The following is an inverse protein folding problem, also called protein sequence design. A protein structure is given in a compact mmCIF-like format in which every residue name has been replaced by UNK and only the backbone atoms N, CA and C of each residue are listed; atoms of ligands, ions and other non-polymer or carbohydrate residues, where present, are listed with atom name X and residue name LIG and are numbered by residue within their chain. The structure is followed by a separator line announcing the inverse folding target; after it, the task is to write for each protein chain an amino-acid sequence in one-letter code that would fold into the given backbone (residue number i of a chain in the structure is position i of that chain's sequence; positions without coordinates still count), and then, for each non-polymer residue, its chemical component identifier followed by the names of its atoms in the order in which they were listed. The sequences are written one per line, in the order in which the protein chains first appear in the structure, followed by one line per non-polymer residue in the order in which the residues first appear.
data_IF_176878754397
#
_entry.id   IF_176878754397
#
_cell.length_a   1.000
_cell.length_b   1.000
_cell.length_c   1.000
_cell.angle_alpha   90.00
_cell.angle_beta   90.00
_cell.angle_gamma   90.00
#
_symmetry.space_group_name_H-M   'P 1'
#
loop_
_entity.id
_entity.type
_entity.pdbx_description
1 polymer ?
#
# COMPACT_ATOMS: atom_id res chain seq x y z
N UNK A 1 23.79 -8.41 2.79
CA UNK A 1 23.85 -8.46 4.26
C UNK A 1 22.07 -8.76 4.67
N UNK A 2 21.52 -9.37 5.53
CA UNK A 2 20.31 -10.17 5.98
C UNK A 2 19.49 -9.11 6.88
N UNK A 3 18.69 -9.14 6.78
CA UNK A 3 17.11 -8.08 7.23
C UNK A 3 15.97 -9.17 7.45
N UNK A 4 15.46 -8.66 8.41
CA UNK A 4 13.81 -9.07 8.74
C UNK A 4 12.75 -7.76 8.71
N UNK A 5 12.31 -7.98 8.16
CA UNK A 5 10.57 -7.19 8.06
C UNK A 5 9.55 -7.70 9.06
N UNK A 6 9.48 -6.54 10.17
CA UNK A 6 8.40 -6.80 11.05
C UNK A 6 7.39 -5.51 11.12
N UNK A 7 6.05 -6.29 10.69
CA UNK A 7 4.95 -5.26 10.82
C UNK A 7 4.70 -4.38 11.85
N UNK A 8 4.18 -3.22 11.65
CA UNK A 8 3.69 -2.42 12.96
C UNK A 8 2.44 -1.99 12.51
N UNK A 9 1.81 -1.93 11.43
CA UNK A 9 0.36 -2.07 11.66
C UNK A 9 0.11 -2.62 10.17
N UNK A 10 -1.15 -2.86 10.09
CA UNK A 10 -1.89 -3.90 9.13
C UNK A 10 -1.28 -3.46 7.75
N UNK A 11 -0.72 -4.44 6.83
CA UNK A 11 -0.33 -4.70 5.51
C UNK A 11 -1.23 -5.26 4.45
N UNK A 12 -2.00 -3.58 3.91
CA UNK A 12 -2.63 -5.06 2.70
C UNK A 12 -1.75 -4.45 1.72
N UNK A 13 -1.53 -5.76 0.53
CA UNK A 13 -0.98 -5.28 -0.71
C UNK A 13 -1.89 -6.10 -1.86
N UNK A 14 -2.60 -5.77 -2.30
CA UNK A 14 -3.88 -6.24 -3.12
C UNK A 14 -3.04 -7.36 -4.38
N UNK A 15 -3.87 -7.97 -4.10
CA UNK A 15 -3.44 -8.72 -4.94
C UNK A 15 -4.26 -9.53 -6.70
N UNK A 16 -5.10 -8.75 -6.42
CA UNK A 16 -6.35 -8.43 -7.48
C UNK A 16 -7.53 -9.53 -7.28
N UNK A 17 -7.54 -10.44 -6.31
CA UNK A 17 -8.76 -11.40 -5.76
C UNK A 17 -9.60 -10.66 -4.78
N UNK A 18 -10.39 -11.22 -5.05
CA UNK A 18 -11.46 -10.33 -4.18
C UNK A 18 -12.33 -12.09 -3.88
N UNK A 19 -12.65 -12.17 -2.17
CA UNK A 19 -13.64 -13.39 -2.16
C UNK A 19 -14.63 -12.63 -1.78
N UNK A 20 -15.95 -13.61 -2.29
CA UNK A 20 -17.18 -13.28 -2.67
C UNK A 20 -18.13 -13.55 -1.15
N UNK A 21 -19.22 -13.00 -0.56
CA UNK A 21 -19.78 -13.67 0.31
C UNK A 21 -20.06 -15.25 0.65
N UNK A 22 -20.74 -15.62 -0.38
CA UNK A 22 -20.58 -17.19 -0.49
C UNK A 22 -19.65 -17.95 0.07
N UNK A 23 -18.21 -17.50 -0.69
CA UNK A 23 -16.68 -18.42 0.05
C UNK A 23 -16.23 -18.01 1.55
N UNK A 24 -16.79 -17.42 2.14
CA UNK A 24 -16.44 -17.46 3.84
C UNK A 24 -17.71 -17.49 4.89
N UNK A 25 -17.26 -17.73 6.28
CA UNK A 25 -18.19 -18.07 6.88
C UNK A 25 -17.69 -17.29 8.04
N UNK A 26 -18.49 -16.57 8.80
CA UNK A 26 -18.29 -15.82 10.40
C UNK A 26 -18.19 -16.81 11.09
N UNK A 27 -17.61 -17.28 12.40
CA UNK A 27 -17.70 -17.93 13.45
C UNK A 27 -16.96 -17.82 14.33
N UNK A 28 -17.40 -16.44 15.75
CA UNK A 28 -17.05 -15.92 16.72
C UNK A 28 -15.96 -14.75 15.62
N UNK A 29 -14.82 -14.56 16.30
CA UNK A 29 -14.04 -13.56 15.92
C UNK A 29 -12.73 -14.07 14.71
N UNK A 30 -13.74 -15.25 14.09
CA UNK A 30 -12.73 -15.65 13.14
C UNK A 30 -13.80 -16.14 11.77
N UNK A 31 -12.97 -15.56 10.46
CA UNK A 31 -13.42 -15.55 9.10
C UNK A 31 -12.43 -16.85 8.61
N UNK A 32 -13.53 -17.89 8.25
CA UNK A 32 -13.31 -19.51 7.22
C UNK A 32 -13.70 -18.80 6.15
N UNK A 33 -12.36 -19.09 5.54
CA UNK A 33 -12.00 -18.97 4.10
C UNK A 33 -12.58 -20.49 2.82
N UNK A 34 -13.08 -20.43 2.20
CA UNK A 34 -13.53 -21.79 0.94
C UNK A 34 -12.74 -21.56 0.13
N UNK A 35 -12.44 -22.57 -0.52
CA UNK A 35 -12.52 -22.81 -1.75
C UNK A 35 -13.61 -22.69 -3.14
N UNK A 36 -13.85 -21.50 -3.75
CA UNK A 36 -14.87 -21.63 -4.68
C UNK A 36 -15.54 -22.79 -5.36
N UNK A 37 -14.41 -23.26 -5.73
CA UNK A 37 -15.14 -24.68 -6.70
C UNK A 37 -15.60 -25.48 -5.51
N UNK A 38 -15.17 -26.08 -4.01
CA UNK A 38 -16.09 -26.51 -3.25
C UNK A 38 -16.74 -26.26 -2.29
N UNK A 39 -17.29 -24.55 -2.94
CA UNK A 39 -18.57 -24.70 -2.31
C UNK A 39 -19.23 -24.51 -3.30
N UNK A 40 -19.18 -24.31 -4.58
CA UNK A 40 -20.13 -24.95 -6.31
C UNK A 40 -20.18 -26.79 -6.35
N UNK A 41 -19.33 -27.14 -5.79
CA UNK A 41 -19.53 -28.62 -5.79
C UNK A 41 -20.63 -29.12 -4.82
N UNK A 42 -20.34 -28.54 -3.48
CA UNK A 42 -21.47 -28.80 -2.33
C UNK A 42 -22.96 -28.45 -2.48
N UNK A 43 -23.45 -27.44 -3.97
CA UNK A 43 -24.58 -27.28 -4.17
C UNK A 43 -25.44 -28.30 -4.48
N UNK A 44 -26.83 -28.38 -3.74
CA UNK A 44 -27.68 -29.71 -3.90
C UNK A 44 -27.93 -29.44 -5.11
N UNK A 45 -28.18 -30.79 -5.97
CA UNK A 45 -28.64 -30.97 -7.42
C UNK A 45 -29.63 -30.37 -7.57
N UNK A 46 -30.80 -30.17 -6.82
CA UNK A 46 -32.42 -29.43 -6.98
C UNK A 46 -32.22 -28.26 -6.90
N UNK A 47 -31.09 -26.97 -6.21
CA UNK A 47 -30.97 -26.25 -5.82
C UNK A 47 -30.05 -25.50 -7.01
N UNK A 48 -29.31 -25.95 -7.77
CA UNK A 48 -28.72 -25.61 -9.14
C UNK A 48 -29.04 -24.19 -9.90
N UNK A 49 -30.53 -24.21 -9.69
CA UNK A 49 -30.82 -23.29 -10.49
C UNK A 49 -31.87 -22.19 -9.58
N UNK A 50 -31.34 -22.10 -8.37
CA UNK A 50 -31.80 -21.61 -7.64
C UNK A 50 -31.40 -20.27 -7.96
N UNK A 51 -32.60 -19.10 -8.10
CA UNK A 51 -31.96 -17.59 -8.82
C UNK A 51 -31.48 -17.09 -7.56
N UNK A 52 -31.35 -16.82 -5.96
CA UNK A 52 -30.75 -16.62 -5.48
C UNK A 52 -29.32 -16.79 -4.94
N UNK A 53 -28.91 -17.93 -5.02
CA UNK A 53 -27.45 -18.60 -5.84
C UNK A 53 -26.89 -18.05 -6.70
N UNK A 54 -27.79 -18.24 -7.92
CA UNK A 54 -27.21 -17.59 -9.83
C UNK A 54 -27.26 -16.38 -9.17
N UNK A 55 -28.24 -15.36 -8.75
CA UNK A 55 -27.81 -14.24 -8.60
C UNK A 55 -26.63 -13.72 -7.99
N UNK A 56 -26.18 -14.26 -6.72
CA UNK A 56 -24.97 -14.64 -5.99
C UNK A 56 -23.39 -14.53 -6.97
N UNK A 57 -23.82 -15.75 -7.61
CA UNK A 57 -22.70 -15.78 -9.16
C UNK A 57 -22.69 -14.84 -10.07
N UNK A 58 -23.43 -14.57 -10.50
CA UNK A 58 -24.06 -13.17 -11.43
C UNK A 58 -23.90 -11.92 -10.94
N UNK A 59 -23.64 -11.51 -9.90
CA UNK A 59 -23.82 -10.13 -9.36
C UNK A 59 -22.00 -9.86 -9.17
N UNK A 60 -21.37 -9.62 -10.57
CA UNK A 60 -20.26 -8.73 -10.61
C UNK A 60 -20.45 -7.28 -10.34
N UNK A 61 -22.07 -6.68 -11.07
CA UNK A 61 -22.39 -5.22 -10.96
C UNK A 61 -23.26 -5.22 -10.53
N UNK A 62 -24.00 -5.75 -9.09
CA UNK A 62 -25.36 -4.79 -8.34
C UNK A 62 -24.87 -4.43 -6.85
N UNK A 63 -24.71 -3.59 -6.58
CA UNK A 63 -24.41 -2.69 -5.73
C UNK A 63 -25.79 -3.21 -4.67
N UNK A 64 -26.54 -3.86 -4.53
CA UNK A 64 -27.84 -4.17 -3.52
C UNK A 64 -26.98 -5.43 -2.70
N UNK A 65 -27.01 -4.77 -1.60
CA UNK A 65 -26.44 -5.99 -0.34
C UNK A 65 -27.20 -6.93 0.20
N UNK A 66 -28.51 -7.13 -0.49
CA UNK A 66 -29.27 -8.18 -0.14
C UNK A 66 -29.55 -9.15 -1.24
N UNK A 67 -28.19 -9.27 -2.30
CA UNK A 67 -27.43 -10.52 -2.71
C UNK A 67 -26.34 -11.11 -2.53
N UNK A 68 -25.79 -10.76 -1.13
CA UNK A 68 -24.46 -10.94 -1.25
C UNK A 68 -24.80 -11.51 0.04
N UNK A 69 -24.89 -12.79 0.21
CA UNK A 69 -25.37 -13.58 1.07
C UNK A 69 -23.84 -14.42 1.94
N UNK A 70 -23.36 -14.65 2.86
CA UNK A 70 -22.18 -15.43 3.21
C UNK A 70 -22.64 -16.94 3.22
N UNK A 71 -21.89 -17.72 3.20
CA UNK A 71 -21.84 -19.03 3.03
C UNK A 71 -22.75 -20.02 4.07
N UNK A 72 -23.27 -19.25 5.53
CA UNK A 72 -23.68 -20.30 6.31
C UNK A 72 -25.16 -19.83 6.02
N UNK A 73 -25.31 -18.88 5.20
CA UNK A 73 -26.71 -18.43 5.01
C UNK A 73 -27.45 -19.72 3.74
N UNK A 74 -26.45 -19.61 3.15
CA UNK A 74 -27.09 -20.95 1.80
C UNK A 74 -27.01 -22.37 2.46
N UNK A 75 -25.76 -22.73 3.39
CA UNK A 75 -25.94 -23.82 4.34
C UNK A 75 -27.79 -24.10 4.87
N UNK A 76 -27.96 -22.92 5.98
CA UNK A 76 -29.04 -23.03 6.78
C UNK A 76 -30.20 -22.51 5.63
N UNK A 77 -30.03 -22.61 4.75
CA UNK A 77 -31.24 -22.74 3.77
C UNK A 77 -31.63 -23.87 2.83
N UNK A 78 -30.35 -24.75 3.63
CA UNK A 78 -30.29 -25.75 2.89
C UNK A 78 -29.88 -26.26 1.14
N UNK A 79 -29.78 -25.16 0.91
CA UNK A 79 -29.22 -24.88 -0.70
C UNK A 79 -27.85 -25.50 -0.79
N UNK A 80 -26.91 -25.09 0.26
CA UNK A 80 -25.74 -25.83 -0.23
C UNK A 80 -25.69 -27.13 1.17
N UNK A 81 -24.61 -28.03 0.86
CA UNK A 81 -24.33 -29.45 1.65
C UNK A 81 -24.01 -28.70 2.96
N UNK A 82 -24.25 -28.93 4.03
CA UNK A 82 -23.47 -28.51 5.72
C UNK A 82 -22.56 -29.26 5.36
N UNK A 83 -21.98 -29.90 4.99
CA UNK A 83 -20.47 -31.18 4.77
C UNK A 83 -19.49 -30.01 4.64
N UNK A 84 -19.74 -29.27 4.12
CA UNK A 84 -18.63 -27.82 3.16
C UNK A 84 -18.06 -27.00 4.62
N UNK A 85 -19.07 -27.16 5.62
CA UNK A 85 -18.46 -26.41 6.59
C UNK A 85 -17.01 -26.59 6.86
N UNK A 86 -16.91 -27.71 7.03
CA UNK A 86 -15.65 -28.91 7.02
C UNK A 86 -14.65 -28.91 6.57
N UNK A 87 -14.48 -27.67 5.43
CA UNK A 87 -13.54 -27.83 4.13
C UNK A 87 -12.95 -26.42 3.94
N UNK A 88 -12.84 -25.86 4.89
CA UNK A 88 -12.18 -24.45 4.89
C UNK A 88 -10.90 -24.82 4.66
N UNK A 89 -10.25 -23.68 3.93
CA UNK A 89 -8.85 -23.40 2.99
C UNK A 89 -8.05 -22.93 4.38
N UNK A 90 -8.52 -22.17 4.81
CA UNK A 90 -8.12 -20.80 5.85
C UNK A 90 -8.94 -20.62 7.08
N UNK A 91 -8.26 -19.77 7.82
CA UNK A 91 -8.69 -18.76 8.90
C UNK A 91 -7.97 -17.86 9.81
N UNK A 92 -8.58 -16.41 9.23
CA UNK A 92 -8.37 -15.14 9.57
C UNK A 92 -9.20 -14.79 10.77
N UNK A 93 -8.12 -13.48 11.73
CA UNK A 93 -8.91 -13.00 12.44
C UNK A 93 -10.15 -11.94 12.13
N UNK A 94 -11.28 -11.87 12.48
CA UNK A 94 -11.97 -10.86 12.23
C UNK A 94 -11.87 -9.45 12.99
N UNK A 95 -11.71 -8.98 12.44
CA UNK A 95 -11.83 -6.96 13.09
C UNK A 95 -12.59 -6.31 12.51
N UNK A 96 -13.83 -7.36 11.89
CA UNK A 96 -15.23 -6.27 11.62
C UNK A 96 -16.59 -6.83 12.27
N UNK A 97 -16.97 -6.07 12.72
CA UNK A 97 -18.31 -6.15 13.47
C UNK A 97 -19.95 -6.86 12.71
N UNK A 98 -19.90 -6.73 11.37
CA UNK A 98 -20.62 -6.76 10.63
C UNK A 98 -19.67 -7.11 8.86
N UNK A 99 -19.69 -8.53 8.32
CA UNK A 99 -19.52 -9.21 7.20
C UNK A 99 -20.49 -9.00 6.40
N UNK A 100 -21.82 -9.22 7.00
CA UNK A 100 -22.90 -9.74 6.14
C UNK A 100 -22.85 -8.98 4.88
N UNK A 101 -22.98 -9.79 3.52
CA UNK A 101 -22.83 -9.12 2.50
C UNK A 101 -21.69 -8.41 1.77
N UNK A 102 -20.50 -8.61 2.32
CA UNK A 102 -19.52 -7.81 2.12
C UNK A 102 -18.46 -8.60 1.51
N UNK A 103 -17.75 -7.69 -0.11
CA UNK A 103 -16.57 -8.41 -0.56
C UNK A 103 -15.44 -8.40 0.51
N UNK A 104 -13.91 -9.51 0.36
CA UNK A 104 -12.67 -9.13 1.02
C UNK A 104 -11.85 -8.95 0.05
N UNK A 105 -11.05 -8.25 0.08
CA UNK A 105 -10.55 -7.83 -0.69
C UNK A 105 -9.24 -8.49 -0.32
N UNK A 106 -8.72 -9.40 -1.64
CA UNK A 106 -7.04 -10.40 -0.50
C UNK A 106 -6.01 -9.27 -0.94
N UNK A 107 -4.93 -9.86 0.18
CA UNK A 107 -3.82 -9.68 0.17
C UNK A 107 -2.60 -10.15 -0.78
N UNK A 108 -1.64 -10.56 -0.87
CA UNK A 108 -0.73 -11.13 -1.62
C UNK A 108 -0.71 -12.29 -0.49
N UNK A 109 -0.90 -13.73 -1.38
CA UNK A 109 -0.86 -14.97 -0.76
C UNK A 109 -0.27 -15.76 -1.68
N UNK A 110 0.63 -16.34 -1.15
CA UNK A 110 1.50 -17.64 -2.14
C UNK A 110 1.27 -19.13 -1.50
N UNK A 111 1.63 -20.31 -1.68
CA UNK A 111 1.78 -21.37 -1.19
C UNK A 111 2.08 -21.68 -0.02
N UNK A 112 3.25 -20.30 0.90
CA UNK A 112 3.80 -20.60 1.89
C UNK A 112 2.93 -19.74 2.68
N UNK A 113 1.96 -18.72 2.57
CA UNK A 113 1.53 -18.10 2.78
C UNK A 113 1.12 -16.39 2.29
N UNK A 114 0.92 -15.44 3.72
CA UNK A 114 1.39 -14.26 3.09
C UNK A 114 2.64 -13.65 3.05
N UNK A 115 2.72 -13.05 2.08
CA UNK A 115 4.34 -12.16 1.33
C UNK A 115 3.92 -11.27 0.65
N UNK A 116 5.52 -10.03 1.20
CA UNK A 116 5.23 -8.93 0.62
C UNK A 116 6.10 -9.17 -0.67
N UNK A 117 5.75 -8.95 -2.12
CA UNK A 117 6.36 -9.03 -3.46
C UNK A 117 7.46 -7.83 -3.03
N UNK A 118 8.53 -8.18 -3.72
CA UNK A 118 10.05 -7.37 -3.90
C UNK A 118 10.10 -6.25 -4.53
N UNK A 119 8.92 -6.43 -5.88
CA UNK A 119 8.49 -4.55 -6.21
C UNK A 119 7.97 -4.26 -5.35
N UNK A 120 7.12 -4.38 -4.42
CA UNK A 120 6.52 -2.77 -3.47
C UNK A 120 7.58 -2.59 -2.84
N UNK A 121 8.84 -3.51 -2.20
CA UNK A 121 10.08 -3.06 -1.57
C UNK A 121 10.81 -1.66 -2.54
N UNK A 122 11.13 -2.87 -3.62
CA UNK A 122 11.71 -1.76 -4.50
C UNK A 122 10.74 -0.80 -4.87
N UNK A 123 9.67 -0.56 -5.17
CA UNK A 123 8.91 0.92 -5.74
C UNK A 123 9.70 1.47 -4.36
N UNK A 124 9.45 1.29 -2.92
CA UNK A 124 9.76 2.14 -1.80
C UNK A 124 10.85 2.72 -2.12
N UNK A 125 12.42 2.15 -2.10
CA UNK A 125 13.54 2.11 -1.94
C UNK A 125 13.88 3.10 -3.16
N UNK A 126 12.87 3.05 -4.26
CA UNK A 126 13.51 3.77 -5.77
C UNK A 126 12.49 5.29 -5.38
N UNK A 127 11.22 5.12 -4.62
CA UNK A 127 10.76 6.71 -4.16
C UNK A 127 11.72 7.42 -3.22
N UNK A 128 12.41 6.57 -2.22
CA UNK A 128 13.12 6.73 -0.93
C UNK A 128 14.34 7.83 -1.90
N UNK A 129 14.98 6.99 -2.58
CA UNK A 129 16.29 7.66 -3.62
C UNK A 129 16.01 8.71 -4.39
N UNK A 130 14.93 8.79 -4.91
CA UNK A 130 14.26 9.84 -6.27
C UNK A 130 14.00 10.98 -4.89
N UNK A 131 13.57 10.88 -3.76
CA UNK A 131 13.14 11.87 -2.97
C UNK A 131 14.29 12.76 -2.52
N UNK A 132 14.90 11.98 -2.53
CA UNK A 132 17.00 12.25 -1.49
C UNK A 132 17.24 13.39 -2.23
N UNK A 133 17.56 12.15 -3.88
CA UNK A 133 18.14 12.94 -5.24
C UNK A 133 17.70 14.74 -4.87
N UNK A 134 16.37 14.34 -5.53
CA UNK A 134 15.39 15.94 -5.27
C UNK A 134 15.78 16.89 -4.16
N UNK A 135 16.03 16.68 -3.66
CA UNK A 135 16.24 17.08 -2.47
C UNK A 135 17.86 18.09 -2.43
N UNK A 136 18.40 17.23 -3.05
CA UNK A 136 19.69 17.59 -3.04
C UNK A 136 19.77 18.81 -4.09
N UNK A 137 18.75 18.46 -5.37
CA UNK A 137 18.95 18.80 -6.57
C UNK A 137 18.05 20.46 -5.97
N UNK A 138 17.54 20.23 -5.09
CA UNK A 138 17.00 21.78 -4.88
C UNK A 138 15.89 22.42 -6.11
N UNK A 139 15.32 23.18 -5.56
CA UNK A 139 13.63 23.54 -5.91
C UNK A 139 13.67 23.99 -7.45
N UNK A 140 14.99 24.47 -7.73
CA UNK A 140 15.15 25.27 -9.31
C UNK A 140 15.22 23.78 -10.27
N UNK A 141 15.46 23.13 -9.97
CA UNK A 141 15.54 21.59 -11.11
C UNK A 141 14.46 21.26 -10.63
N UNK A 142 13.56 21.23 -9.80
CA UNK A 142 11.84 20.36 -9.44
C UNK A 142 11.16 21.24 -10.53
N UNK A 143 11.62 22.85 -10.70
CA UNK A 143 10.42 23.55 -11.05
C UNK A 143 10.88 23.11 -12.83
N UNK A 144 11.96 22.99 -13.20
CA UNK A 144 12.72 22.84 -14.54
C UNK A 144 11.93 21.49 -14.99
N UNK A 145 11.86 20.24 -14.33
CA UNK A 145 11.72 18.98 -14.28
C UNK A 145 9.90 19.49 -14.87
N UNK A 146 9.28 19.69 -13.80
CA UNK A 146 7.69 19.87 -14.23
C UNK A 146 7.21 21.39 -15.14
N UNK A 147 8.08 22.41 -15.57
CA UNK A 147 8.30 22.68 -16.86
C UNK A 147 8.51 22.24 -17.84
N UNK A 148 9.31 20.88 -18.07
CA UNK A 148 9.53 20.11 -18.97
C UNK A 148 8.26 19.38 -18.87
N UNK A 149 7.48 18.78 -17.78
CA UNK A 149 7.07 17.72 -18.73
C UNK A 149 5.28 18.87 -18.61
N UNK A 150 5.17 19.20 -18.43
CA UNK A 150 4.15 20.42 -19.30
C UNK A 150 4.39 21.11 -20.70
N UNK A 151 5.60 20.42 -21.47
CA UNK A 151 5.59 21.09 -22.54
C UNK A 151 5.46 19.84 -23.61
N UNK A 152 5.33 20.22 -24.54
CA UNK A 152 5.16 19.41 -26.02
C UNK A 152 5.89 17.73 -25.82
N UNK A 153 7.21 18.07 -25.92
CA UNK A 153 8.52 17.36 -25.57
C UNK A 153 8.39 16.36 -24.58
N UNK A 154 7.56 17.16 -23.18
CA UNK A 154 7.79 16.30 -21.63
C UNK A 154 6.21 15.55 -21.63
N UNK A 155 5.52 15.51 -22.23
CA UNK A 155 3.93 14.62 -22.35
C UNK A 155 4.27 13.34 -22.58
N UNK A 156 4.01 12.69 -21.07
CA UNK A 156 4.10 10.95 -21.71
C UNK A 156 5.18 10.55 -20.18
N UNK A 157 6.08 11.65 -20.13
CA UNK A 157 6.96 11.64 -18.92
C UNK A 157 6.53 11.63 -17.78
N UNK A 158 7.46 11.13 -16.70
CA UNK A 158 7.39 11.58 -15.66
C UNK A 158 8.61 12.22 -14.64
N UNK A 159 8.50 12.25 -13.24
CA UNK A 159 9.35 13.03 -12.20
C UNK A 159 10.83 12.45 -12.62
N UNK A 160 9.97 10.97 -12.26
CA UNK A 160 11.32 9.87 -12.10
C UNK A 160 12.12 9.78 -13.18
N UNK A 161 11.19 9.96 -14.81
CA UNK A 161 12.02 9.95 -16.11
C UNK A 161 13.12 10.71 -16.16
N UNK A 162 12.64 12.21 -15.77
CA UNK A 162 13.25 13.27 -15.65
C UNK A 162 14.51 13.28 -14.98
N UNK A 163 14.53 12.65 -13.90
CA UNK A 163 15.84 12.47 -12.78
C UNK A 163 16.89 11.06 -13.53
N UNK A 164 16.27 10.39 -14.29
CA UNK A 164 16.91 8.99 -14.60
C UNK A 164 17.54 9.48 -15.96
N UNK A 165 16.73 9.99 -16.97
CA UNK A 165 17.13 9.91 -18.51
C UNK A 165 17.65 10.89 -18.61
N UNK A 166 18.73 11.28 -19.60
CA UNK A 166 19.03 12.59 -20.43
C UNK A 166 17.95 13.06 -20.91
N UNK A 167 17.93 14.23 -21.17
CA UNK A 167 17.74 15.51 -22.14
C UNK A 167 18.56 15.41 -23.22
N UNK A 168 18.00 15.08 -24.63
CA UNK A 168 18.68 15.34 -25.61
C UNK A 168 19.06 16.74 -25.98
N UNK A 169 19.99 17.08 -26.92
CA UNK A 169 20.26 18.63 -27.46
C UNK A 169 18.80 19.20 -27.87
N UNK A 170 18.34 18.27 -28.58
CA UNK A 170 17.27 18.48 -29.42
C UNK A 170 15.63 19.12 -28.16
N UNK A 171 15.85 18.86 -27.34
CA UNK A 171 15.15 18.92 -25.87
C UNK A 171 14.30 17.96 -25.74
N UNK A 172 14.29 17.08 -26.43
CA UNK A 172 13.59 15.65 -26.17
C UNK A 172 13.93 14.16 -25.36
N UNK A 173 13.52 13.82 -24.45
CA UNK A 173 13.86 12.61 -23.67
C UNK A 173 13.82 11.38 -23.93
N UNK A 174 15.14 11.32 -24.22
CA UNK A 174 14.99 9.25 -24.48
C UNK A 174 15.05 8.51 -23.34
N UNK A 175 13.76 8.08 -23.32
CA UNK A 175 13.82 7.01 -22.28
C UNK A 175 13.99 5.84 -22.81
N UNK A 176 14.72 5.05 -22.05
CA UNK A 176 15.61 3.36 -22.58
C UNK A 176 15.81 2.99 -21.02
N UNK A 177 14.84 1.96 -20.86
CA UNK A 177 14.79 0.74 -20.02
C UNK A 177 15.59 0.00 -19.60
N UNK A 178 16.37 -0.13 -20.34
CA UNK A 178 17.72 -0.81 -20.59
C UNK A 178 18.67 0.25 -19.75
N UNK A 179 18.92 1.39 -19.59
CA UNK A 179 19.35 2.34 -18.87
C UNK A 179 18.85 2.43 -17.46
N UNK A 180 17.77 2.21 -17.17
CA UNK A 180 17.32 2.58 -15.71
C UNK A 180 18.50 1.53 -14.57
N UNK A 181 19.17 2.62 -13.96
CA UNK A 181 20.08 2.27 -12.61
C UNK A 181 19.25 1.55 -11.91
N UNK A 182 18.00 1.36 -11.67
CA UNK A 182 17.49 0.29 -10.56
C UNK A 182 17.73 -1.36 -11.10
N UNK A 183 17.92 -1.38 -12.45
CA UNK A 183 18.22 -2.94 -12.78
C UNK A 183 19.42 -3.49 -12.12
N UNK A 184 20.01 -2.79 -11.44
CA UNK A 184 21.35 -3.29 -10.45
C UNK A 184 20.68 -3.52 -9.00
N UNK A 185 19.76 -3.12 -8.65
CA UNK A 185 19.31 -3.89 -7.33
C UNK A 185 17.65 -4.84 -7.65
N UNK A 186 18.34 -5.88 -7.05
CA UNK A 186 17.59 -7.00 -6.72
C UNK A 186 17.05 -7.16 -5.12
N UNK A 187 15.40 -7.68 -5.45
CA UNK A 187 14.62 -7.61 -3.98
C UNK A 187 13.95 -8.95 -4.30
N UNK A 188 13.98 -9.87 -3.63
CA UNK A 188 12.94 -11.07 -3.91
C UNK A 188 11.76 -10.91 -3.14
N UNK A 189 10.83 -11.53 -3.57
CA UNK A 189 9.70 -11.80 -2.87
C UNK A 189 9.71 -12.50 -1.12
N UNK A 190 9.06 -11.61 -0.39
CA UNK A 190 9.39 -12.29 1.29
C UNK A 190 8.20 -12.55 2.22
N UNK A 191 8.54 -13.84 2.10
CA UNK A 191 7.89 -14.63 2.94
C UNK A 191 6.98 -14.01 4.48
N UNK A 192 5.65 -14.02 5.07
CA UNK A 192 5.88 -14.13 6.20
C UNK A 192 5.83 -15.25 7.25
N UNK A 193 6.67 -15.64 8.61
CA UNK A 193 6.59 -16.27 9.59
C UNK A 193 5.58 -16.95 9.87
N UNK A 194 4.69 -15.66 11.39
CA UNK A 194 3.88 -15.94 11.67
C UNK A 194 2.34 -16.33 10.96
N UNK A 195 2.27 -15.72 9.59
CA UNK A 195 1.51 -15.52 8.43
C UNK A 195 0.28 -15.18 9.59
N UNK A 196 0.31 -14.19 10.32
CA UNK A 196 -0.88 -13.38 10.69
C UNK A 196 -1.77 -12.64 10.03
N UNK A 197 -2.89 -13.10 9.35
CA UNK A 197 -3.93 -12.28 8.35
C UNK A 197 -5.39 -12.22 9.64
N UNK A 198 -5.49 -10.74 9.14
CA UNK A 198 -7.01 -10.18 9.49
C UNK A 198 -7.86 -9.61 8.43
N UNK A 199 -8.93 -9.68 8.72
CA UNK A 199 -9.91 -8.95 8.04
C UNK A 199 -10.29 -7.56 8.65
N UNK A 200 -10.40 -6.53 7.78
CA UNK A 200 -10.18 -4.87 8.21
C UNK A 200 -11.31 -4.34 7.46
N UNK A 201 -12.44 -3.29 8.04
CA UNK A 201 -13.03 -2.25 7.24
C UNK A 201 -12.18 -1.18 6.58
N UNK A 202 -11.86 -0.96 5.80
CA UNK A 202 -11.34 0.71 5.00
C UNK A 202 -12.33 1.60 6.06
N UNK A 203 -11.78 2.44 6.54
CA UNK A 203 -12.62 4.21 6.47
C UNK A 203 -11.89 5.29 5.74
N UNK A 204 -12.38 5.82 5.08
CA UNK A 204 -11.36 6.98 3.95
C UNK A 204 -12.06 8.40 4.93
N UNK A 205 -11.15 8.36 5.76
CA UNK A 205 -11.79 10.52 6.34
C UNK A 205 -10.98 11.04 4.88
N UNK A 206 -11.95 12.34 4.95
CA UNK A 206 -11.69 13.55 3.98
C UNK A 206 -11.91 14.32 5.16
N UNK A 207 -11.49 15.48 5.57
CA UNK A 207 -11.16 16.29 6.69
C UNK A 207 -12.30 16.84 6.81
N UNK A 208 -14.08 16.77 6.26
CA UNK A 208 -15.17 17.12 6.38
C UNK A 208 -16.00 16.32 6.96
N UNK A 209 -15.81 14.74 6.38
CA UNK A 209 -16.60 13.77 6.75
C UNK A 209 -16.06 12.39 6.01
N UNK A 210 -16.06 11.21 6.48
CA UNK A 210 -16.35 9.46 6.25
C UNK A 210 -17.03 9.11 5.36
N UNK A 211 -15.91 8.03 4.71
CA UNK A 211 -16.86 7.53 3.46
C UNK A 211 -16.39 6.29 4.01
N UNK A 212 -17.19 5.06 3.44
CA UNK A 212 -17.14 3.91 3.91
C UNK A 212 -15.84 3.21 2.81
N UNK A 213 -15.00 2.63 3.19
CA UNK A 213 -13.76 2.18 2.22
C UNK A 213 -14.24 0.71 1.95
N UNK A 214 -13.35 -0.13 1.55
CA UNK A 214 -13.56 -1.66 0.90
C UNK A 214 -13.57 -2.28 2.39
N UNK A 215 -13.80 -3.92 2.93
CA UNK A 215 -13.04 -5.10 3.59
C UNK A 215 -12.09 -5.18 2.83
N UNK A 216 -10.63 -5.41 3.40
CA UNK A 216 -9.82 -5.88 3.17
C UNK A 216 -8.79 -6.89 3.87
N UNK A 217 -8.47 -8.00 4.00
CA UNK A 217 -7.26 -8.79 4.19
C UNK A 217 -5.83 -8.04 4.57
N UNK A 218 -5.23 -8.37 5.40
CA UNK A 218 -4.08 -7.66 5.81
C UNK A 218 -2.88 -8.12 6.54
N UNK A 219 -1.97 -8.24 6.17
CA UNK A 219 -0.80 -9.02 7.81
C UNK A 219 -1.17 -8.17 8.69
N UNK A 220 -1.06 -9.01 9.74
CA UNK A 220 -1.50 -8.38 10.87
C UNK A 220 -0.06 -7.70 11.41
N UNK A 221 -0.30 -6.49 12.62
CA UNK A 221 0.84 -6.14 13.41
C UNK A 221 1.55 -6.84 13.91
N UNK A 222 2.55 -6.84 13.99
CA UNK A 222 3.73 -8.41 15.66
C UNK A 222 3.93 -9.37 14.28
N UNK A 223 3.76 -9.46 13.07
CA UNK A 223 4.15 -10.55 12.40
C UNK A 223 5.27 -10.40 11.55
N UNK A 224 6.27 -10.85 11.49
CA UNK A 224 7.44 -11.04 10.87
C UNK A 224 8.14 -11.45 9.16
N UNK A 225 8.99 -11.29 8.52
CA UNK A 225 9.49 -11.77 7.53
C UNK A 225 10.31 -12.78 7.69
N UNK A 226 10.54 -13.89 6.63
CA UNK A 226 11.91 -14.74 6.69
C UNK A 226 13.19 -13.41 6.56
N UNK A 227 14.57 -13.89 6.69
CA UNK A 227 15.54 -13.33 5.97
C UNK A 227 15.30 -13.10 4.57
N UNK A 228 15.99 -11.90 4.05
CA UNK A 228 16.25 -10.93 2.70
C UNK A 228 17.33 -9.94 2.96
N UNK A 229 18.05 -10.07 1.77
CA UNK A 229 18.96 -8.46 1.04
C UNK A 229 18.35 -8.04 0.14
N UNK A 230 18.93 -6.89 0.50
CA UNK A 230 18.92 -5.74 -1.29
C UNK A 230 20.27 -6.77 -2.17
N UNK A 231 19.96 -7.43 -3.19
CA UNK A 231 21.12 -7.82 -4.21
C UNK A 231 21.52 -6.45 -4.50
N UNK A 232 22.75 -6.08 -4.58
CA UNK A 232 23.42 -4.68 -5.52
C UNK A 232 24.27 -5.42 -6.16
N UNK A 233 23.98 -5.47 -7.67
CA UNK A 233 25.31 -6.11 -8.70
C UNK A 233 25.47 -4.41 -9.21
N UNK A 234 26.48 -3.73 -9.02
CA UNK A 234 26.78 -2.60 -10.22
C UNK A 234 28.08 -3.18 -10.45
N UNK A 235 28.11 -3.19 -11.66
CA UNK A 235 29.10 -3.50 -12.91
C UNK A 235 30.16 -2.04 -12.96
N UNK A 236 30.99 -1.98 -12.37
CA UNK A 236 31.88 -0.68 -12.97
C UNK A 236 31.82 -0.10 -14.16
N UNK A 237 32.34 -1.04 -15.00
CA UNK A 237 32.26 -0.80 -16.18
C UNK A 237 31.57 -0.30 -16.78
N UNK A 238 30.15 -0.94 -16.79
CA UNK A 238 29.24 -0.22 -17.32
C UNK A 238 28.52 0.77 -16.14
N UNK A 239 28.62 1.23 -15.01
CA UNK A 239 28.14 2.25 -14.08
C UNK A 239 28.23 3.73 -14.16
N UNK A 240 29.26 4.05 -15.53
CA UNK A 240 29.42 5.26 -16.30
C UNK A 240 28.37 5.43 -17.02
N UNK A 241 27.65 4.63 -17.63
CA UNK A 241 26.42 4.77 -18.93
C UNK A 241 25.23 4.82 -18.31
N UNK A 242 25.27 4.77 -17.06
CA UNK A 242 24.08 5.00 -15.95
C UNK A 242 23.80 6.40 -15.52
N UNK A 243 22.80 6.97 -14.98
CA UNK A 243 22.85 7.97 -13.91
C UNK A 243 23.16 7.71 -12.99
N UNK A 244 24.75 8.43 -12.58
CA UNK A 244 25.95 8.18 -11.66
C UNK A 244 25.17 8.60 -10.40
N UNK A 245 24.74 9.85 -9.87
CA UNK A 245 23.79 10.02 -8.89
C UNK A 245 22.88 9.41 -8.25
N UNK A 246 22.49 8.27 -9.53
CA UNK A 246 21.79 7.14 -8.69
C UNK A 246 22.16 5.98 -8.16
N UNK A 247 23.01 5.85 -9.09
CA UNK A 247 24.00 4.49 -8.55
C UNK A 247 25.04 5.24 -7.48
N UNK A 248 24.95 5.95 -6.92
CA UNK A 248 25.74 6.19 -5.44
C UNK A 248 25.17 5.94 -4.37
N UNK A 249 23.76 5.91 -4.41
CA UNK A 249 22.45 5.66 -3.34
C UNK A 249 22.40 3.76 -2.91
N UNK A 250 23.74 3.19 -4.48
CA UNK A 250 23.22 1.61 -4.37
C UNK A 250 24.69 1.12 -3.39
N UNK A 251 24.36 1.72 -1.85
CA UNK A 251 25.68 1.46 -1.17
C UNK A 251 24.81 1.01 0.22
N UNK A 252 24.54 -0.13 1.51
CA UNK A 252 24.02 -0.26 2.25
C UNK A 252 23.64 0.87 3.32
N UNK A 253 24.78 1.87 3.66
CA UNK A 253 24.64 2.95 4.52
C UNK A 253 23.84 4.13 3.79
N UNK A 254 23.83 4.23 2.42
CA UNK A 254 23.07 5.17 2.15
C UNK A 254 21.03 4.62 2.05
N UNK A 255 21.47 3.49 1.27
CA UNK A 255 19.84 3.05 1.37
C UNK A 255 19.65 2.99 2.70
N UNK A 256 19.90 3.05 3.90
CA UNK A 256 19.51 2.87 5.29
C UNK A 256 19.28 4.04 5.38
N UNK A 257 19.95 5.24 5.25
CA UNK A 257 20.17 6.58 5.57
C UNK A 257 18.82 7.41 4.63
N UNK A 258 18.19 7.02 3.50
CA UNK A 258 17.24 7.31 2.62
C UNK A 258 16.04 7.07 3.23
N UNK A 259 16.21 5.41 3.21
CA UNK A 259 14.75 4.99 4.19
C UNK A 259 13.87 5.65 5.41
N UNK A 260 15.22 6.23 6.37
CA UNK A 260 15.50 6.46 7.85
C UNK A 260 14.70 7.83 7.32
N UNK A 261 15.03 8.73 6.73
CA UNK A 261 15.20 10.22 6.46
C UNK A 261 13.96 10.05 5.64
N UNK A 262 13.56 9.64 4.60
CA UNK A 262 12.18 9.70 3.68
C UNK A 262 11.03 9.20 4.75
N UNK A 263 11.11 8.29 5.88
CA UNK A 263 9.85 7.81 6.17
C UNK A 263 9.72 8.87 7.23
N UNK A 264 10.67 9.14 8.60
CA UNK A 264 10.67 10.60 8.85
C UNK A 264 10.00 11.61 8.77
N UNK A 265 10.46 12.24 7.54
CA UNK A 265 9.78 13.26 6.56
C UNK A 265 8.22 13.10 6.32
N UNK A 266 7.68 11.93 6.09
CA UNK A 266 6.44 10.93 6.10
C UNK A 266 5.56 11.42 7.49
N UNK A 267 6.28 10.62 8.85
CA UNK A 267 5.62 10.63 9.65
C UNK A 267 5.23 11.83 10.47
N UNK A 268 6.20 12.84 9.87
CA UNK A 268 6.51 14.18 11.05
C UNK A 268 5.38 15.06 9.56
N UNK A 269 5.08 14.90 8.24
CA UNK A 269 4.06 15.40 7.66
C UNK A 269 2.74 14.46 7.57
N UNK A 270 2.46 13.39 8.57
CA UNK A 270 1.19 12.81 8.95
C UNK A 270 0.63 13.49 10.33
N UNK A 271 1.49 13.76 11.28
CA UNK A 271 1.41 13.97 12.20
C UNK A 271 1.20 15.59 12.44
N UNK A 272 1.55 16.65 11.54
CA UNK A 272 0.95 17.48 11.24
C UNK A 272 -0.02 17.96 10.42
N UNK A 273 -0.50 16.91 9.33
CA UNK A 273 -2.13 16.44 9.32
C UNK A 273 -3.00 16.46 10.00
N UNK A 274 -2.60 15.83 11.31
CA UNK A 274 -3.85 15.26 12.09
C UNK A 274 -4.03 16.23 13.15
N UNK A 275 -2.75 16.71 14.05
CA UNK A 275 -2.67 18.04 14.43
C UNK A 275 -3.63 19.06 14.17
N UNK A 276 -3.34 19.00 13.16
CA UNK A 276 -4.23 20.24 12.07
C UNK A 276 -5.70 20.28 11.74
N UNK A 277 -5.61 19.24 11.30
CA UNK A 277 -7.65 18.95 10.98
C UNK A 277 -7.75 17.30 11.83
N UNK A 278 -7.94 18.13 13.50
CA UNK A 278 -9.23 17.60 14.01
C UNK A 278 -10.47 17.22 13.84
N UNK A 279 -11.31 16.02 14.02
CA UNK A 279 -12.40 15.76 14.00
C UNK A 279 -12.93 15.17 15.23
N UNK A 280 -14.19 15.89 15.80
CA UNK A 280 -14.40 15.16 17.26
C UNK A 280 -14.79 14.13 16.96
N UNK A 281 -15.02 13.52 15.99
CA UNK A 281 -15.97 11.61 15.85
C UNK A 281 -14.67 10.92 15.95
N UNK A 282 -13.41 11.59 15.33
CA UNK A 282 -12.06 10.83 14.62
C UNK A 282 -10.83 10.77 15.95
N UNK A 283 -10.63 9.63 16.48
CA UNK A 283 -9.39 9.46 18.08
C UNK A 283 -8.06 10.52 17.40
N UNK A 284 -7.65 11.33 16.86
CA UNK A 284 -6.53 11.92 16.24
C UNK A 284 -5.21 11.92 16.98
N UNK A 285 -5.72 11.74 18.79
CA UNK A 285 -4.83 11.68 19.73
C UNK A 285 -3.94 10.62 19.79
N UNK A 286 -4.96 9.25 19.56
CA UNK A 286 -4.36 7.80 19.13
C UNK A 286 -3.51 7.63 18.04
N UNK A 287 -4.27 8.33 16.65
CA UNK A 287 -3.19 8.26 15.48
C UNK A 287 -1.56 9.01 16.00
N UNK A 288 -2.09 10.20 16.12
CA UNK A 288 -0.56 10.90 16.86
C UNK A 288 0.03 10.23 17.37
N UNK A 289 -0.19 9.77 18.56
CA UNK A 289 0.61 8.80 19.67
C UNK A 289 0.80 7.64 18.73
N UNK A 290 0.57 6.90 18.14
CA UNK A 290 0.83 6.17 16.98
C UNK A 290 1.97 6.47 16.02
N UNK A 291 2.00 7.37 15.51
CA UNK A 291 2.89 8.46 14.29
C UNK A 291 4.40 8.55 15.22
N UNK A 292 4.05 9.03 16.37
CA UNK A 292 5.14 9.05 16.93
C UNK A 292 5.98 8.20 17.61
N UNK A 293 5.27 6.79 18.44
CA UNK A 293 6.30 6.15 18.25
C UNK A 293 6.62 5.16 17.55
N UNK A 294 5.87 5.22 16.41
CA UNK A 294 6.38 4.81 15.28
C UNK A 294 8.03 5.52 14.44
N UNK A 295 7.40 7.19 14.91
CA UNK A 295 8.79 8.26 14.67
C UNK A 295 9.68 7.54 15.82
N UNK A 296 9.83 7.24 17.40
CA UNK A 296 10.94 7.17 17.75
C UNK A 296 11.48 5.56 17.78
N UNK A 297 11.03 4.85 16.75
CA UNK A 297 11.73 3.69 16.14
C UNK A 297 12.41 3.68 15.07
N UNK A 298 12.23 4.56 14.36
CA UNK A 298 12.54 4.89 13.04
C UNK A 298 14.01 5.40 13.26
N UNK A 299 15.39 4.71 13.15
CA UNK A 299 16.87 4.93 13.32
C UNK A 299 17.33 4.77 12.13
N UNK A 300 18.95 4.70 12.06
CA UNK A 300 19.27 4.55 10.53
C UNK A 300 19.75 3.20 10.22
N UNK A 301 19.71 2.70 11.81
CA UNK A 301 19.81 1.08 11.68
C UNK A 301 18.76 0.17 11.26
N UNK A 302 17.75 0.52 11.83
CA UNK A 302 16.48 0.02 12.04
C UNK A 302 15.18 0.99 11.74
N UNK A 303 15.29 1.60 10.15
CA UNK A 303 14.41 2.49 9.42
C UNK A 303 12.95 2.25 9.38
N UNK A 304 12.16 2.82 10.26
CA UNK A 304 10.61 2.54 9.80
C UNK A 304 10.18 2.72 8.24
N UNK A 305 9.27 1.88 7.53
CA UNK A 305 9.25 2.30 6.61
C UNK A 305 7.18 1.91 6.06
N UNK A 306 7.03 2.88 4.84
CA UNK A 306 5.62 2.20 4.48
C UNK A 306 5.05 2.02 3.81
N UNK A 307 4.52 0.94 3.51
CA UNK A 307 4.29 0.30 2.00
C UNK A 307 2.91 -0.77 2.29
N UNK A 308 2.07 -0.73 0.90
CA UNK A 308 1.22 -1.55 0.92
C UNK A 308 -0.17 0.04 0.60
N UNK A 309 -1.15 -0.60 0.63
CA UNK A 309 -2.59 0.26 0.60
C UNK A 309 -2.52 0.95 1.72
N UNK A 310 -3.03 2.45 1.32
CA UNK A 310 -3.14 3.09 2.70
C UNK A 310 -2.13 4.78 2.75
N UNK A 311 -0.98 4.29 2.43
CA UNK A 311 0.14 4.96 2.57
C UNK A 311 -0.03 6.90 1.48
N UNK A 312 -1.25 6.41 0.74
CA UNK A 312 -1.55 7.78 -0.06
C UNK A 312 -0.66 8.81 -0.87
N UNK A 313 -0.98 10.01 -1.34
CA UNK A 313 -0.63 10.84 -2.59
C UNK A 313 1.12 11.20 -2.05
N UNK A 314 1.43 11.49 -1.03
CA UNK A 314 2.65 12.14 -0.20
C UNK A 314 3.78 10.62 -0.34
N UNK A 315 3.21 9.91 0.18
CA UNK A 315 4.33 8.69 0.35
C UNK A 315 4.53 7.85 -1.18
N UNK A 316 3.54 8.21 -2.17
CA UNK A 316 3.80 7.23 -3.02
C UNK A 316 4.30 8.38 -4.56
N UNK A 317 5.16 9.31 -4.28
CA UNK A 317 5.19 10.45 -5.17
C UNK A 317 6.15 11.31 -4.42
N UNK A 318 7.30 11.88 -5.41
CA UNK A 318 7.79 12.70 -5.42
C UNK A 318 7.26 14.07 -4.43
N UNK A 319 5.89 14.09 -4.61
CA UNK A 319 5.20 15.27 -4.23
C UNK A 319 5.11 15.96 -2.26
N UNK A 320 5.80 15.22 -1.40
CA UNK A 320 6.35 15.42 -0.23
C UNK A 320 7.71 16.52 -0.70
N UNK A 321 8.45 16.21 -1.26
CA UNK A 321 9.73 16.82 -2.13
C UNK A 321 9.06 18.50 -2.29
N UNK A 322 8.27 18.63 -2.73
CA UNK A 322 7.78 20.34 -3.06
C UNK A 322 7.71 20.56 -2.35
N UNK A 323 6.76 20.27 -1.26
CA UNK A 323 5.90 20.64 -0.12
C UNK A 323 7.62 21.22 1.19
N UNK A 324 8.47 20.19 0.81
CA UNK A 324 9.03 20.62 1.94
C UNK A 324 10.33 21.34 1.51
N UNK A 325 10.67 21.53 -0.28
CA UNK A 325 11.70 22.79 -0.50
C UNK A 325 10.20 23.81 -0.87
N UNK A 326 9.73 24.17 -0.96
CA UNK A 326 8.76 25.43 -1.47
C UNK A 326 7.61 25.12 -1.13
N UNK A 327 6.82 25.62 -0.15
CA UNK A 327 5.30 25.14 0.41
C UNK A 327 4.79 25.98 -0.52
N UNK A 328 4.93 27.14 -0.76
CA UNK A 328 4.15 28.04 -1.73
C UNK A 328 3.75 27.79 -2.90
N UNK A 329 5.17 27.22 -3.64
CA UNK A 329 5.02 26.73 -5.14
C UNK A 329 3.85 25.29 -5.23
N UNK A 330 4.22 24.87 -4.35
CA UNK A 330 3.56 23.26 -3.96
C UNK A 330 1.89 23.44 -3.77
N UNK A 331 1.53 24.26 -3.04
CA UNK A 331 -0.08 24.78 -2.88
C UNK A 331 -0.16 25.94 -3.71
N UNK A 332 0.18 26.12 -4.83
CA UNK A 332 -0.02 26.43 -6.23
C UNK A 332 -0.25 25.82 -7.14
N UNK A 333 0.79 25.10 -7.37
CA UNK A 333 1.08 24.12 -8.37
C UNK A 333 0.31 22.68 -8.59
N UNK A 334 0.28 21.87 -7.28
CA UNK A 334 0.07 20.78 -7.14
C UNK A 334 -1.37 20.20 -7.40
N UNK A 335 -2.21 20.72 -7.80
CA UNK A 335 -3.53 20.96 -8.52
C UNK A 335 -3.15 20.34 -10.01
N UNK A 336 -1.90 21.02 -10.91
CA UNK A 336 -1.60 21.06 -12.33
C UNK A 336 -0.64 19.66 -12.25
N UNK A 337 0.35 19.31 -10.93
CA UNK A 337 1.57 18.29 -11.32
C UNK A 337 -0.05 17.16 -10.94
N UNK A 338 -0.20 16.63 -10.24
CA UNK A 338 -1.04 15.72 -9.15
C UNK A 338 -2.51 15.36 -10.08
N UNK A 339 -3.23 16.24 -10.71
CA UNK A 339 -4.16 16.18 -11.06
C UNK A 339 -5.63 15.79 -10.63
N UNK A 340 -5.60 15.81 -9.26
CA UNK A 340 -6.76 15.21 -8.40
C UNK A 340 -7.93 15.40 -9.08
N UNK A 341 -9.13 14.65 -9.37
CA UNK A 341 -9.76 14.06 -9.39
C UNK A 341 -11.09 15.06 -9.10
N UNK A 342 -11.50 15.34 -8.16
CA UNK A 342 -11.57 16.58 -7.30
C UNK A 342 -10.45 17.28 -6.48
N UNK A 343 -10.19 18.63 -6.63
CA UNK A 343 -9.69 19.78 -5.82
C UNK A 343 -10.26 21.03 -5.67
N UNK A 344 -10.05 20.86 -3.93
CA UNK A 344 -11.19 22.50 -3.22
C UNK A 344 -9.64 23.29 -2.94
N UNK A 345 -9.85 24.56 -2.74
CA UNK A 345 -9.09 25.28 -2.20
C UNK A 345 -8.65 25.67 -1.33
N UNK A 346 -10.01 25.29 -0.55
CA UNK A 346 -9.71 25.75 1.26
C UNK A 346 -8.66 24.55 1.84
N UNK A 347 -8.20 23.31 1.35
CA UNK A 347 -7.60 22.66 2.13
C UNK A 347 -6.22 22.21 1.29
N UNK A 348 -5.22 21.58 1.80
CA UNK A 348 -3.67 21.22 1.20
C UNK A 348 -4.61 19.79 0.28
N UNK A 349 -3.91 19.46 -0.46
CA UNK A 349 -4.04 17.98 -0.97
C UNK A 349 -2.57 17.40 -0.62
N UNK A 350 -2.94 15.97 -0.45
CA UNK A 350 -4.02 15.40 -0.31
C UNK A 350 -4.75 15.42 0.67
N UNK A 351 -6.14 15.81 0.59
CA UNK A 351 -7.16 15.98 1.46
C UNK A 351 -7.83 14.45 2.23
N UNK A 352 -7.79 13.74 2.02
CA UNK A 352 -8.09 12.04 1.96
C UNK A 352 -6.70 11.31 3.07
N UNK A 353 -7.40 10.83 4.29
CA UNK A 353 -6.65 9.33 4.36
C UNK A 353 -7.64 7.85 4.82
N UNK A 354 -6.82 6.91 5.07
CA UNK A 354 -7.00 5.85 5.10
C UNK A 354 -6.83 5.00 5.98
N UNK A 355 -7.63 4.44 6.86
CA UNK A 355 -7.13 3.73 8.12
C UNK A 355 -8.33 2.63 8.29
N UNK A 356 -8.08 1.60 9.00
CA UNK A 356 -8.88 0.84 9.75
C UNK A 356 -9.47 0.81 10.88
N UNK A 357 -10.43 -0.39 11.51
CA UNK A 357 -10.93 -0.31 12.64
C UNK A 357 -11.62 0.88 12.74
N UNK A 358 -12.08 0.74 14.18
CA UNK A 358 -13.22 2.14 14.51
C UNK A 358 -12.83 3.70 14.14
N UNK A 359 -13.88 4.70 14.22
CA UNK A 359 -13.12 6.06 14.22
C UNK A 359 -12.60 6.27 15.51
N UNK A 360 -13.04 5.46 16.30
CA UNK A 360 -12.59 5.32 18.33
C UNK A 360 -11.12 5.16 18.53
N UNK A 361 -10.87 4.28 17.57
CA UNK A 361 -9.37 3.68 17.96
C UNK A 361 -9.00 3.08 16.38
N UNK A 362 -8.40 4.05 15.55
CA UNK A 362 -8.15 3.90 14.15
C UNK A 362 -6.75 3.65 13.89
N UNK A 363 -6.63 2.49 13.07
CA UNK A 363 -5.22 2.25 12.54
C UNK A 363 -4.79 2.52 11.84
N UNK A 364 -3.69 3.20 11.29
CA UNK A 364 -2.88 3.23 9.81
C UNK A 364 -2.49 1.75 9.29
N UNK A 365 -2.55 2.14 8.21
CA UNK A 365 -1.96 1.01 6.98
C UNK A 365 -0.61 1.12 6.83
N UNK A 366 0.13 0.07 6.64
CA UNK A 366 1.28 0.26 5.92
C UNK A 366 2.52 -0.02 6.83
N UNK A 367 2.64 0.56 7.80
CA UNK A 367 3.95 1.05 8.50
C UNK A 367 4.41 -0.49 9.09
N UNK A 368 6.08 -0.89 8.65
CA UNK A 368 6.71 -1.85 8.73
C UNK A 368 8.35 -1.12 9.29
N UNK A 369 8.79 -2.20 10.47
CA UNK A 369 10.32 -1.67 10.52
C UNK A 369 11.55 -2.73 9.78
N UNK A 370 11.94 -2.47 9.30
CA UNK A 370 13.51 -3.34 8.48
C UNK A 370 14.56 -3.38 9.78
N UNK A 371 14.89 -4.88 10.25
CA UNK A 371 15.30 -4.83 11.34
C UNK A 371 16.74 -5.91 10.75
N UNK A 372 18.13 -5.12 11.24
CA UNK A 372 19.49 -6.13 10.10
C UNK A 372 19.46 -7.34 11.31
N UNK A 373 19.92 -8.26 10.63
CA UNK A 373 20.01 -9.78 11.30
C UNK A 373 21.76 -9.41 11.30
N UNK A 374 21.79 -9.46 12.78
CA UNK A 374 23.34 -9.61 12.96
C UNK A 374 23.90 -11.19 13.19
N UNK A 375 24.78 -11.57 12.60
CA UNK A 375 25.61 -12.56 11.66
C UNK A 375 26.32 -13.18 12.94
#
# INVERSE_FOLDING_TARGET
MAYILKVLSPVHIHSGEVLKAMTYMVKDDKVLIFNEIDVIKSVKESELLNDELLRSFATTASKRKEYYKTLDYYINKGIIEEAVAEKYKDIVENHVNDLSGQEIYRTMINILGPYIPGSTLKGLVRTAIIYDCLLKKGIDYLKGAVRYLNSRNGRGFSVDDYILYEILDNGKMKKNIYQDPFKFMGIKDINMVEKRLGVYKETIFNITKFQPGNVIEAIEAGDYSEEFDFEIRVNEKLANSYNTDIIKYFKEEELLRVLHQYSKDIIQEEIEYFKKYKHPSLNTKEIVESLELMQDKNSIETPVIRIGKGKGYKSNTVGLAIKKMDKDYYLKEIKNIANPYKYDNNYEFPKTRKFVSSQLSPKLLGFAILEKVEG
#
